data_IF_485747553041
#
_entry.id   IF_485747553041
#
_cell.length_a   1.000
_cell.length_b   1.000
_cell.length_c   1.000
_cell.angle_alpha   90.00
_cell.angle_beta   90.00
_cell.angle_gamma   90.00
#
_symmetry.space_group_name_H-M   'P 1'
#
loop_
_entity.id
_entity.type
_entity.pdbx_description
1 polymer ?
#
# COMPACT_ATOMS: atom_id res chain seq x y z
N UNK A 1 -3.14 -29.99 10.36
CA UNK A 1 -1.39 -30.81 10.62
C UNK A 1 -0.52 -29.98 10.55
N UNK A 2 0.12 -29.83 11.25
CA UNK A 2 1.85 -28.21 11.16
C UNK A 2 2.78 -29.16 11.08
N UNK A 3 3.50 -28.44 9.53
CA UNK A 3 5.16 -28.84 9.64
C UNK A 3 6.27 -27.52 10.18
N UNK A 4 7.33 -28.10 10.69
CA UNK A 4 8.39 -27.19 10.97
C UNK A 4 9.53 -27.31 10.14
N UNK A 5 10.05 -26.38 9.79
CA UNK A 5 11.53 -26.84 9.03
C UNK A 5 12.51 -26.45 9.40
N UNK A 6 13.63 -26.06 10.60
CA UNK A 6 14.51 -25.45 11.50
C UNK A 6 15.82 -24.60 10.00
N UNK A 7 15.98 -24.26 10.47
CA UNK A 7 17.42 -23.60 10.17
C UNK A 7 18.75 -23.97 10.10
N UNK A 8 19.08 -24.13 8.83
CA UNK A 8 20.31 -24.91 8.56
C UNK A 8 19.98 -26.33 7.83
N UNK A 9 19.28 -26.05 6.76
CA UNK A 9 18.67 -27.58 6.38
C UNK A 9 18.31 -26.37 4.77
N UNK A 10 19.06 -25.95 4.06
CA UNK A 10 18.67 -25.48 2.79
C UNK A 10 19.92 -24.52 2.20
N UNK A 11 21.07 -24.09 2.84
CA UNK A 11 21.81 -23.20 2.57
C UNK A 11 22.73 -22.61 3.26
N UNK A 12 24.14 -22.64 2.92
CA UNK A 12 25.17 -22.24 3.64
C UNK A 12 26.15 -22.64 4.66
N UNK A 13 25.90 -23.97 5.10
CA UNK A 13 27.07 -25.36 6.18
C UNK A 13 26.93 -26.63 5.36
N UNK A 14 28.03 -26.96 5.33
CA UNK A 14 28.35 -28.41 4.79
C UNK A 14 28.31 -29.44 5.50
N UNK A 15 27.91 -29.44 6.48
CA UNK A 15 28.23 -30.10 7.36
C UNK A 15 26.47 -31.20 7.66
N UNK A 16 25.38 -30.73 7.31
CA UNK A 16 24.20 -31.48 7.73
C UNK A 16 23.31 -31.30 6.42
N UNK A 17 23.93 -31.72 5.08
CA UNK A 17 22.29 -31.55 3.89
C UNK A 17 21.20 -32.87 4.02
N UNK A 18 20.54 -32.84 5.10
CA UNK A 18 18.94 -33.79 4.69
C UNK A 18 18.51 -32.58 3.61
N UNK A 19 18.00 -33.20 2.66
CA UNK A 19 16.91 -32.47 1.64
C UNK A 19 15.88 -32.23 2.48
N UNK A 20 15.54 -30.91 2.50
CA UNK A 20 14.13 -30.01 2.81
C UNK A 20 13.06 -31.30 2.58
N UNK A 21 13.09 -32.24 1.58
CA UNK A 21 12.18 -33.11 0.90
C UNK A 21 11.90 -33.90 2.11
N UNK A 22 12.58 -34.47 2.68
CA UNK A 22 12.78 -35.42 3.94
C UNK A 22 11.75 -35.03 4.67
N UNK A 23 11.96 -33.89 4.91
CA UNK A 23 11.49 -33.14 6.41
C UNK A 23 10.04 -32.71 6.24
N UNK A 24 9.45 -32.59 4.98
CA UNK A 24 8.13 -31.97 4.63
C UNK A 24 7.18 -33.36 4.70
N UNK A 25 6.07 -33.72 5.63
CA UNK A 25 5.27 -34.34 5.53
C UNK A 25 4.60 -34.36 3.77
N UNK A 26 4.05 -35.47 3.47
CA UNK A 26 3.14 -35.80 2.08
C UNK A 26 1.99 -34.38 2.19
N UNK A 27 1.13 -34.21 2.81
CA UNK A 27 0.21 -32.96 2.88
C UNK A 27 0.86 -32.45 4.62
N UNK A 28 0.55 -30.77 4.17
CA UNK A 28 0.10 -29.70 5.68
C UNK A 28 -0.80 -28.97 5.66
N UNK A 29 -1.55 -28.38 6.75
CA UNK A 29 -2.39 -27.18 6.70
C UNK A 29 -1.65 -25.77 6.86
N UNK A 30 -0.60 -26.12 8.08
CA UNK A 30 0.42 -25.02 7.58
C UNK A 30 1.79 -25.58 7.77
N UNK A 31 2.62 -24.56 6.97
CA UNK A 31 4.13 -25.06 7.26
C UNK A 31 4.52 -23.31 7.78
N UNK A 32 5.70 -24.05 8.90
CA UNK A 32 6.79 -22.91 8.89
C UNK A 32 8.36 -22.83 8.91
N UNK A 33 8.62 -21.85 8.47
CA UNK A 33 9.96 -22.49 7.85
C UNK A 33 10.96 -20.85 8.68
N UNK A 34 11.91 -21.17 8.36
CA UNK A 34 13.16 -19.64 8.68
C UNK A 34 12.72 -18.73 8.03
N UNK A 35 13.60 -19.31 6.59
CA UNK A 35 13.07 -18.16 5.12
C UNK A 35 12.08 -18.40 4.19
N UNK A 36 11.71 -17.45 3.56
CA UNK A 36 10.75 -17.53 2.85
C UNK A 36 11.14 -18.34 1.89
N UNK A 37 9.99 -19.02 1.08
CA UNK A 37 10.25 -19.35 -0.32
C UNK A 37 11.17 -18.84 -1.74
N UNK A 38 11.99 -18.97 -2.34
CA UNK A 38 12.62 -18.40 -3.47
C UNK A 38 11.50 -17.47 -4.15
N UNK A 39 11.91 -16.32 -4.58
CA UNK A 39 10.89 -15.13 -5.61
C UNK A 39 9.83 -14.97 -4.89
N UNK A 40 9.57 -15.35 -3.60
CA UNK A 40 8.37 -14.73 -2.58
C UNK A 40 8.63 -14.30 -1.38
N UNK A 41 8.35 -12.99 -1.36
CA UNK A 41 8.54 -12.61 0.18
C UNK A 41 10.10 -12.37 0.54
N UNK A 42 11.31 -12.51 -0.25
CA UNK A 42 12.62 -13.04 -0.09
C UNK A 42 13.33 -12.00 -0.33
N UNK A 43 13.10 -10.61 -1.29
CA UNK A 43 13.54 -9.63 -1.45
C UNK A 43 14.55 -8.72 -0.28
N UNK A 44 15.98 -8.90 -0.79
CA UNK A 44 16.62 -8.12 0.53
C UNK A 44 16.93 -6.47 -0.29
N UNK A 45 17.59 -5.80 0.61
CA UNK A 45 17.66 -4.28 0.17
C UNK A 45 18.88 -4.14 -0.92
N UNK A 46 19.73 -5.16 -1.15
CA UNK A 46 20.52 -5.56 -2.02
C UNK A 46 19.74 -6.06 -3.42
N UNK A 47 18.87 -6.60 -3.39
CA UNK A 47 17.64 -6.51 -4.84
C UNK A 47 18.04 -7.83 -4.80
N UNK A 48 18.77 -8.70 -4.37
CA UNK A 48 19.19 -10.12 -4.53
C UNK A 48 18.09 -10.93 -3.87
N UNK A 49 17.82 -12.29 -4.26
CA UNK A 49 16.61 -12.87 -3.41
C UNK A 49 17.40 -14.15 -2.67
N UNK A 50 16.67 -13.79 -1.13
CA UNK A 50 17.68 -14.84 -0.60
C UNK A 50 16.93 -16.01 -0.10
N UNK A 51 15.44 -16.09 -0.93
CA UNK A 51 14.53 -17.25 -0.10
C UNK A 51 15.22 -18.43 -0.67
N UNK A 52 14.28 -19.57 0.09
CA UNK A 52 14.53 -20.97 -0.16
C UNK A 52 14.32 -21.81 -1.23
N UNK A 53 15.29 -21.70 -2.21
CA UNK A 53 14.94 -22.64 -3.70
C UNK A 53 14.57 -23.89 -3.38
N UNK A 54 15.02 -24.76 -2.19
CA UNK A 54 15.02 -26.28 -1.80
C UNK A 54 13.59 -25.95 -1.05
N UNK A 55 12.56 -25.28 -0.07
CA UNK A 55 11.76 -25.23 0.53
C UNK A 55 10.76 -25.09 -0.59
N UNK A 56 10.85 -23.88 -1.31
CA UNK A 56 10.03 -23.70 -3.04
C UNK A 56 9.67 -24.72 -3.40
N UNK A 57 10.68 -25.49 -4.07
CA UNK A 57 10.40 -26.80 -5.32
C UNK A 57 9.98 -28.16 -4.39
N UNK A 58 10.54 -28.24 -2.64
CA UNK A 58 9.34 -29.38 -1.75
C UNK A 58 8.09 -28.79 -1.99
N UNK A 59 8.01 -28.01 -1.49
CA UNK A 59 6.22 -27.49 -1.49
C UNK A 59 5.58 -27.63 -2.83
N UNK A 60 6.17 -27.00 -3.96
CA UNK A 60 5.51 -27.23 -5.38
C UNK A 60 5.10 -28.82 -5.89
N UNK A 61 6.19 -29.93 -5.04
CA UNK A 61 6.72 -30.99 -5.52
C UNK A 61 5.54 -31.93 -4.17
N UNK A 62 4.43 -31.46 -3.36
CA UNK A 62 4.43 -32.18 -2.64
C UNK A 62 3.44 -32.96 -3.00
N UNK A 63 3.10 -34.17 -2.44
CA UNK A 63 2.50 -35.39 -2.69
C UNK A 63 0.67 -35.20 -2.78
N UNK A 64 0.79 -34.70 -1.45
CA UNK A 64 -0.73 -34.44 -1.38
C UNK A 64 -0.91 -32.65 -2.11
N UNK A 65 -2.07 -32.22 -0.68
CA UNK A 65 -2.22 -30.68 -1.13
C UNK A 65 -1.14 -29.93 -0.17
N UNK A 66 -1.00 -28.89 -0.85
CA UNK A 66 0.22 -28.05 -0.30
C UNK A 66 -0.63 -27.31 0.80
N UNK A 67 0.51 -26.51 1.77
CA UNK A 67 -0.41 -26.20 2.93
C UNK A 67 -1.20 -25.01 2.32
N UNK A 68 -1.85 -24.75 3.39
CA UNK A 68 -2.93 -23.38 3.54
C UNK A 68 -2.49 -22.26 3.80
N UNK A 69 -1.49 -22.42 4.54
CA UNK A 69 -0.52 -21.23 5.29
C UNK A 69 0.64 -21.87 5.35
N UNK A 70 1.69 -20.45 4.87
CA UNK A 70 2.64 -20.50 5.38
C UNK A 70 3.66 -19.71 5.78
N UNK A 71 4.21 -19.85 6.99
CA UNK A 71 4.72 -18.64 8.11
C UNK A 71 6.32 -18.55 7.77
N UNK A 72 6.61 -17.78 7.06
CA UNK A 72 8.29 -17.55 7.21
C UNK A 72 9.03 -16.22 8.59
N UNK A 73 10.00 -15.80 7.91
CA UNK A 73 10.78 -14.76 8.34
C UNK A 73 12.01 -14.87 8.12
N UNK A 74 13.05 -14.10 8.69
CA UNK A 74 14.26 -13.80 8.49
C UNK A 74 14.57 -12.93 7.43
N UNK A 75 14.43 -12.46 6.09
CA UNK A 75 13.91 -11.22 5.05
C UNK A 75 13.62 -10.48 5.94
N UNK A 76 13.81 -9.12 6.32
CA UNK A 76 13.12 -8.16 6.91
C UNK A 76 12.80 -7.29 5.82
N UNK A 77 12.95 -7.56 4.59
CA UNK A 77 12.80 -6.52 3.74
C UNK A 77 11.87 -7.02 2.69
N UNK A 78 11.55 -8.52 3.13
CA UNK A 78 10.51 -9.24 2.33
C UNK A 78 9.04 -9.55 3.22
N UNK A 79 8.82 -8.32 4.37
CA UNK A 79 8.15 -8.96 5.69
C UNK A 79 6.49 -8.30 4.78
N UNK A 80 5.76 -9.38 5.42
CA UNK A 80 4.34 -9.09 4.78
C UNK A 80 3.93 -10.29 4.31
N UNK A 81 2.46 -10.22 3.24
CA UNK A 81 1.66 -11.66 3.18
C UNK A 81 1.08 -11.75 1.59
N UNK A 82 1.35 -12.89 1.17
CA UNK A 82 0.69 -12.93 -0.35
C UNK A 82 0.24 -14.62 -0.35
N UNK A 83 -0.66 -14.32 -1.49
CA UNK A 83 -0.95 -16.03 -1.91
C UNK A 83 -0.58 -16.08 -3.41
N UNK A 84 -0.35 -17.14 -2.72
CA UNK A 84 0.62 -18.29 -4.29
C UNK A 84 -0.02 -19.61 -4.56
N UNK A 85 -0.27 -20.21 -5.54
CA UNK A 85 -0.71 -21.83 -5.41
C UNK A 85 0.33 -22.29 -5.55
N UNK A 86 0.69 -23.38 -5.16
CA UNK A 86 1.68 -24.55 -5.26
C UNK A 86 0.89 -25.50 -5.72
N UNK A 87 1.86 -26.67 -5.70
CA UNK A 87 1.20 -27.82 -6.10
C UNK A 87 1.06 -28.42 -7.27
N UNK A 88 1.63 -29.62 -7.69
CA UNK A 88 1.28 -30.33 -9.13
C UNK A 88 -0.19 -30.10 -9.78
N UNK A 89 0.30 -30.64 -11.38
CA UNK A 89 -1.46 -30.73 -11.90
C UNK A 89 -2.26 -30.83 -11.09
N UNK A 90 -2.52 -32.29 -10.31
CA UNK A 90 -3.32 -33.00 -9.26
C UNK A 90 -3.73 -32.54 -8.27
N UNK A 91 -2.74 -31.81 -7.61
CA UNK A 91 -3.09 -31.69 -6.43
C UNK A 91 -2.65 -30.28 -5.78
N UNK A 92 -3.08 -29.01 -6.76
CA UNK A 92 -2.83 -28.00 -6.18
C UNK A 92 -3.83 -27.44 -5.25
N UNK A 93 -3.42 -26.52 -4.48
CA UNK A 93 -3.97 -25.11 -2.98
C UNK A 93 -3.77 -23.71 -3.33
N UNK A 94 -3.98 -22.96 -2.89
CA UNK A 94 -3.62 -21.31 -2.67
C UNK A 94 -2.91 -21.77 -1.26
N UNK A 95 -2.34 -21.27 -1.42
CA UNK A 95 -1.17 -21.05 -0.22
C UNK A 95 -0.91 -19.68 0.10
N UNK A 96 -1.46 -18.95 1.83
CA UNK A 96 -1.14 -17.61 2.22
C UNK A 96 0.20 -18.05 2.86
N UNK A 97 1.31 -17.48 2.33
CA UNK A 97 2.65 -17.09 2.85
C UNK A 97 2.58 -16.11 3.63
N UNK A 98 2.99 -15.74 4.77
CA UNK A 98 3.20 -14.37 5.73
C UNK A 98 4.77 -15.17 6.14
N UNK A 99 5.44 -13.33 5.71
CA UNK A 99 7.01 -13.14 6.05
C UNK A 99 6.72 -12.39 7.73
N UNK A 100 6.95 -13.24 8.66
CA UNK A 100 6.54 -12.17 9.82
C UNK A 100 7.91 -11.81 10.10
N UNK A 101 8.74 -11.11 9.26
CA UNK A 101 9.95 -10.61 10.00
C UNK A 101 10.00 -9.74 10.79
N UNK A 102 9.06 -8.95 11.50
CA UNK A 102 8.88 -8.08 12.90
C UNK A 102 9.84 -7.45 13.73
N UNK A 103 11.03 -8.14 13.63
CA UNK A 103 12.37 -7.81 14.70
C UNK A 103 13.34 -6.91 13.88
N UNK A 104 14.30 -5.88 14.39
CA UNK A 104 15.51 -5.69 13.87
C UNK A 104 16.02 -6.76 13.04
N UNK A 105 16.95 -5.96 12.27
CA UNK A 105 17.62 -7.03 11.74
C UNK A 105 18.73 -7.62 12.23
N UNK A 106 19.62 -8.66 12.13
CA UNK A 106 20.84 -9.04 12.98
C UNK A 106 20.09 -9.74 14.36
N UNK A 107 20.52 -9.48 15.43
CA UNK A 107 20.41 -10.09 16.70
C UNK A 107 18.47 -9.75 17.21
N UNK A 108 17.65 -10.07 17.01
CA UNK A 108 16.55 -9.39 17.42
C UNK A 108 16.43 -9.43 19.04
N UNK A 109 16.20 -8.10 19.32
CA UNK A 109 16.02 -7.44 20.61
C UNK A 109 14.83 -6.51 20.93
N UNK A 110 14.45 -5.82 19.37
CA UNK A 110 13.02 -5.32 19.63
C UNK A 110 12.49 -5.17 18.15
N UNK A 111 11.37 -5.35 18.47
CA UNK A 111 9.91 -5.01 17.25
C UNK A 111 10.24 -3.44 16.45
N UNK A 112 10.30 -3.96 15.16
CA UNK A 112 10.81 -2.79 14.20
C UNK A 112 9.09 -2.80 14.16
N UNK A 113 8.45 -3.66 13.78
CA UNK A 113 6.96 -4.17 12.98
C UNK A 113 5.95 -4.56 14.16
N UNK A 114 4.53 -4.04 13.85
CA UNK A 114 4.31 -4.85 14.54
C UNK A 114 3.12 -6.09 14.01
N UNK A 115 2.08 -7.24 14.29
CA UNK A 115 2.03 -7.77 13.67
C UNK A 115 1.57 -8.05 12.68
N UNK A 116 1.50 -9.56 11.74
CA UNK A 116 0.37 -9.03 10.66
C UNK A 116 -0.36 -9.87 10.80
N UNK A 117 -1.64 -9.08 10.63
CA UNK A 117 -2.86 -9.51 10.43
C UNK A 117 -3.32 -9.72 9.60
N UNK A 118 -4.15 -11.28 9.03
CA UNK A 118 -4.16 -11.81 7.98
C UNK A 118 -5.30 -12.70 8.22
N UNK A 119 -6.43 -13.13 7.57
CA UNK A 119 -7.84 -13.92 7.30
C UNK A 119 -6.97 -14.71 6.23
N UNK A 120 -7.51 -16.13 7.49
CA UNK A 120 -7.40 -17.19 6.86
C UNK A 120 -8.71 -18.14 6.79
N UNK A 121 -9.23 -17.19 5.23
CA UNK A 121 -10.62 -17.63 4.78
C UNK A 121 -11.03 -19.49 4.54
N UNK A 122 -11.65 -20.02 5.49
CA UNK A 122 -11.72 -21.56 5.07
C UNK A 122 -13.05 -21.79 3.68
N UNK A 123 -12.54 -21.54 2.48
CA UNK A 123 -13.29 -22.12 1.64
C UNK A 123 -12.66 -22.69 0.53
N UNK A 124 -12.77 -23.90 1.05
CA UNK A 124 -12.62 -25.15 0.59
C UNK A 124 -13.66 -25.67 -0.48
N UNK A 125 -14.02 -24.29 -1.43
CA UNK A 125 -14.87 -24.72 -2.32
C UNK A 125 -14.31 -25.46 -3.79
N UNK A 126 -14.78 -26.87 -3.76
CA UNK A 126 -14.39 -27.43 -5.19
C UNK A 126 -14.81 -26.38 -6.13
N UNK A 127 -14.17 -26.24 -6.98
CA UNK A 127 -14.41 -26.02 -8.18
C UNK A 127 -13.82 -26.82 -9.18
N UNK A 128 -14.82 -27.72 -9.92
CA UNK A 128 -14.56 -27.91 -11.32
C UNK A 128 -13.86 -27.80 -12.43
N UNK A 129 -12.98 -28.39 -12.87
CA UNK A 129 -11.61 -28.32 -13.87
C UNK A 129 -12.36 -27.56 -15.29
N UNK A 130 -12.41 -26.28 -15.41
CA UNK A 130 -12.82 -25.72 -16.51
C UNK A 130 -12.83 -24.29 -16.29
N UNK A 131 -11.46 -23.59 -15.75
CA UNK A 131 -11.20 -22.54 -16.07
C UNK A 131 -9.86 -21.93 -16.22
N UNK A 132 -9.13 -21.84 -17.54
CA UNK A 132 -7.67 -21.14 -17.80
C UNK A 132 -7.20 -20.37 -17.07
N UNK A 133 -5.78 -20.55 -17.00
CA UNK A 133 -5.06 -19.71 -16.09
C UNK A 133 -5.45 -18.44 -15.50
N UNK A 134 -5.54 -17.80 -14.54
CA UNK A 134 -5.84 -17.26 -14.44
C UNK A 134 -4.92 -16.13 -14.14
N UNK A 135 -4.34 -15.39 -15.08
CA UNK A 135 -3.63 -14.36 -14.96
C UNK A 135 -3.39 -13.92 -13.89
N UNK A 136 -2.21 -14.14 -13.09
CA UNK A 136 -2.07 -13.14 -11.85
C UNK A 136 -2.71 -11.57 -12.19
N UNK A 137 -3.90 -11.29 -12.04
CA UNK A 137 -4.18 -9.50 -12.06
C UNK A 137 -3.91 -9.34 -10.74
N UNK A 138 -2.29 -8.26 -10.90
CA UNK A 138 -1.79 -7.61 -9.97
C UNK A 138 -3.15 -6.80 -9.75
N UNK A 139 -3.36 -6.72 -8.46
CA UNK A 139 -4.64 -5.82 -8.13
C UNK A 139 -3.64 -4.36 -7.83
N UNK A 140 -3.66 -4.01 -9.35
CA UNK A 140 -3.56 -2.45 -9.92
C UNK A 140 -4.78 -2.17 -9.76
N UNK A 141 -4.73 -1.26 -8.65
CA UNK A 141 -6.01 0.03 -8.34
C UNK A 141 -7.21 -0.28 -10.14
N UNK A 142 -8.11 -0.37 -9.96
CA UNK A 142 -8.91 -0.64 -11.11
C UNK A 142 -10.71 0.68 -10.12
N UNK A 143 -10.13 1.97 -10.45
CA UNK A 143 -10.74 2.69 -10.56
C UNK A 143 -12.28 2.03 -10.89
N UNK A 144 -13.79 2.08 -10.26
CA UNK A 144 -15.00 2.12 -10.94
C UNK A 144 -14.94 3.15 -11.45
N UNK A 145 -15.26 3.54 -12.78
CA UNK A 145 -15.55 5.00 -13.37
C UNK A 145 -16.55 5.43 -13.01
N UNK A 146 -17.10 6.07 -12.16
CA UNK A 146 -18.40 6.83 -12.11
C UNK A 146 -18.54 7.85 -13.54
N UNK A 147 -19.78 7.40 -14.19
CA UNK A 147 -20.15 8.52 -15.15
C UNK A 147 -20.14 9.68 -14.83
N UNK A 148 -19.63 10.65 -14.98
CA UNK A 148 -19.32 12.31 -14.26
C UNK A 148 -20.69 12.85 -15.26
N UNK A 149 -21.34 13.51 -14.57
CA UNK A 149 -22.54 14.28 -15.10
C UNK A 149 -21.84 15.54 -15.69
N UNK A 150 -22.34 16.34 -17.01
CA UNK A 150 -22.24 17.60 -17.25
C UNK A 150 -22.11 18.40 -15.86
N UNK A 151 -21.41 19.59 -15.54
CA UNK A 151 -21.68 20.32 -14.15
C UNK A 151 -20.96 19.69 -13.12
N UNK A 152 -20.52 18.37 -13.25
CA UNK A 152 -19.77 17.91 -11.70
C UNK A 152 -18.30 18.28 -11.65
N UNK A 153 -17.64 18.06 -10.80
CA UNK A 153 -16.41 18.11 -10.50
C UNK A 153 -16.12 16.75 -9.54
N UNK A 154 -15.04 16.31 -9.73
CA UNK A 154 -14.36 14.75 -9.22
C UNK A 154 -13.69 15.45 -7.55
N UNK A 155 -13.73 14.97 -6.91
CA UNK A 155 -12.58 15.57 -5.93
C UNK A 155 -11.88 13.72 -5.41
N UNK A 156 -10.72 14.06 -4.76
CA UNK A 156 -9.97 13.69 -4.24
C UNK A 156 -9.51 13.56 -2.76
N UNK A 157 -9.73 12.98 -2.03
CA UNK A 157 -9.32 13.11 -0.31
C UNK A 157 -8.07 12.00 -0.17
N UNK A 158 -6.70 12.79 0.02
CA UNK A 158 -5.69 12.11 0.59
C UNK A 158 -5.44 12.23 1.60
N UNK A 159 -5.35 10.86 2.70
CA UNK A 159 -5.25 10.92 4.13
C UNK A 159 -4.18 9.77 4.59
N UNK A 160 -2.47 10.72 4.74
CA UNK A 160 -1.96 9.70 5.67
C UNK A 160 -2.27 9.52 6.78
N UNK A 161 -1.64 7.89 7.12
CA UNK A 161 -1.97 7.25 8.51
C UNK A 161 -1.09 7.38 9.94
N UNK A 162 -2.21 8.00 10.67
CA UNK A 162 -2.01 8.61 11.71
C UNK A 162 -2.60 9.31 12.94
N UNK A 163 -2.98 9.25 13.99
CA UNK A 163 -3.05 10.41 14.85
C UNK A 163 -2.77 11.71 14.83
N UNK A 164 -1.41 11.48 14.61
CA UNK A 164 -0.76 13.25 13.57
C UNK A 164 -1.42 12.77 12.11
N UNK A 165 -1.63 13.05 11.46
CA UNK A 165 -1.89 12.95 9.94
C UNK A 165 -1.72 13.92 9.05
N UNK A 166 -1.66 14.12 7.80
CA UNK A 166 -1.62 15.03 6.81
C UNK A 166 -3.15 14.52 6.18
N UNK A 167 -3.69 15.63 5.41
CA UNK A 167 -5.24 15.32 4.40
C UNK A 167 -4.30 16.48 3.58
N UNK A 168 -4.81 15.92 2.56
CA UNK A 168 -5.12 16.73 1.60
C UNK A 168 -6.45 16.36 0.17
N UNK A 169 -6.69 17.65 -1.17
CA UNK A 169 -7.54 17.68 -1.50
C UNK A 169 -7.18 18.02 -3.10
N UNK A 170 -7.31 17.01 -3.66
CA UNK A 170 -7.40 17.45 -5.20
C UNK A 170 -8.65 17.49 -5.96
N UNK A 171 -8.38 17.91 -7.17
CA UNK A 171 -9.56 18.12 -8.15
C UNK A 171 -9.56 16.98 -8.83
N UNK A 172 -10.26 16.76 -10.42
CA UNK A 172 -9.83 16.21 -11.03
C UNK A 172 -9.58 17.03 -12.77
N UNK A 173 -9.23 17.73 -12.18
CA UNK A 173 -8.45 18.91 -12.98
C UNK A 173 -6.56 18.92 -12.96
N UNK A 174 -6.24 18.11 -11.78
CA UNK A 174 -5.30 17.95 -11.06
C UNK A 174 -4.94 19.09 -9.94
N UNK A 175 -5.51 20.08 -9.51
CA UNK A 175 -5.78 21.26 -8.44
C UNK A 175 -5.30 20.47 -7.36
N UNK A 176 -4.38 21.03 -6.45
CA UNK A 176 -4.37 20.79 -5.15
C UNK A 176 -5.25 22.08 -4.49
N UNK A 177 -6.16 21.75 -3.96
CA UNK A 177 -7.18 22.36 -3.43
C UNK A 177 -7.02 22.94 -2.44
N UNK A 178 -6.91 21.85 -0.99
CA UNK A 178 -6.35 22.46 -0.09
C UNK A 178 -5.18 21.27 0.71
N UNK A 179 -5.11 21.19 2.23
CA UNK A 179 -3.86 20.40 2.54
C UNK A 179 -3.77 20.93 4.17
N UNK A 180 -4.02 19.93 5.22
CA UNK A 180 -3.41 20.05 6.54
C UNK A 180 -2.86 19.26 7.38
N UNK A 181 -2.73 19.78 8.56
CA UNK A 181 -2.22 18.53 9.14
C UNK A 181 -3.70 18.25 10.03
N UNK A 182 -3.54 17.22 10.26
CA UNK A 182 -4.63 16.85 11.75
C UNK A 182 -4.04 16.18 12.72
N UNK A 183 -5.05 16.14 13.97
CA UNK A 183 -4.56 15.91 15.26
C UNK A 183 -5.58 14.85 15.40
N UNK A 184 -5.95 13.71 15.99
CA UNK A 184 -6.54 13.33 16.56
C UNK A 184 -6.07 12.78 17.93
N UNK A 185 -7.12 12.60 19.07
CA UNK A 185 -6.58 12.59 20.64
C UNK A 185 -6.39 10.99 20.50
N UNK A 186 -6.94 10.08 19.80
CA UNK A 186 -7.15 8.46 19.85
C UNK A 186 -8.18 8.14 18.86
N UNK A 187 -7.97 6.76 18.72
CA UNK A 187 -9.14 6.62 17.48
C UNK A 187 -10.74 6.79 17.98
N UNK A 188 -11.14 6.74 18.96
CA UNK A 188 -12.60 7.64 18.86
C UNK A 188 -12.92 8.70 18.54
N UNK A 189 -11.83 9.69 18.67
CA UNK A 189 -11.73 10.69 18.47
C UNK A 189 -11.58 10.90 16.55
N UNK A 190 -11.04 10.10 16.04
CA UNK A 190 -10.89 9.71 15.25
C UNK A 190 -12.21 9.34 14.57
N UNK A 191 -12.99 8.58 14.65
CA UNK A 191 -14.27 8.25 14.26
C UNK A 191 -15.22 9.03 14.00
N UNK A 192 -15.42 10.24 15.71
CA UNK A 192 -16.21 10.99 15.80
C UNK A 192 -16.10 12.17 15.00
N UNK A 193 -14.68 12.44 14.78
CA UNK A 193 -14.32 13.77 13.87
C UNK A 193 -13.94 13.71 12.41
N UNK A 194 -13.55 12.25 11.86
CA UNK A 194 -13.19 12.43 10.64
C UNK A 194 -14.30 12.43 9.24
N UNK A 195 -15.61 11.97 9.88
CA UNK A 195 -17.19 12.30 9.08
C UNK A 195 -17.22 14.35 9.28
N UNK A 196 -17.00 14.65 10.01
CA UNK A 196 -17.30 16.41 10.34
C UNK A 196 -16.01 16.82 9.76
N UNK A 197 -15.22 16.04 9.59
CA UNK A 197 -13.77 16.87 8.19
C UNK A 197 -14.08 16.37 7.05
N UNK A 198 -14.67 15.58 6.69
CA UNK A 198 -15.22 15.67 4.95
C UNK A 198 -16.18 16.41 5.00
N UNK A 199 -17.36 16.54 5.55
CA UNK A 199 -18.25 16.89 5.17
C UNK A 199 -17.88 18.48 5.49
N UNK A 200 -17.23 18.92 6.21
CA UNK A 200 -16.77 20.49 6.43
C UNK A 200 -15.76 20.75 5.09
N UNK A 201 -15.18 19.79 4.57
CA UNK A 201 -14.41 20.14 3.25
C UNK A 201 -15.15 20.33 1.85
N UNK A 202 -16.17 18.96 1.92
CA UNK A 202 -17.52 19.46 0.95
C UNK A 202 -17.89 20.29 0.89
N UNK A 203 -18.45 20.86 2.29
CA UNK A 203 -19.39 22.47 2.15
C UNK A 203 -18.29 23.72 2.01
N UNK A 204 -17.27 23.76 2.20
CA UNK A 204 -16.94 24.50 2.27
C UNK A 204 -16.06 24.96 1.18
N UNK A 205 -15.74 23.41 -0.14
CA UNK A 205 -15.09 23.87 -1.54
C UNK A 205 -16.50 23.93 -2.61
N UNK A 206 -18.01 23.37 -2.01
CA UNK A 206 -19.10 23.81 -2.62
C UNK A 206 -19.92 25.70 -2.40
N UNK A 207 -19.51 26.25 -1.08
CA UNK A 207 -19.97 26.90 -0.60
C UNK A 207 -19.77 28.37 -1.40
N UNK A 208 -18.66 28.23 -2.29
CA UNK A 208 -18.62 29.34 -3.77
C UNK A 208 -19.59 28.69 -5.22
N UNK A 209 -19.91 29.48 -5.50
CA UNK A 209 -20.28 29.01 -7.04
C UNK A 209 -19.39 29.45 -7.75
N UNK A 210 -19.17 27.82 -7.99
CA UNK A 210 -17.87 28.04 -9.12
C UNK A 210 -19.05 28.01 -10.16
N UNK A 211 -18.39 28.36 -11.51
CA UNK A 211 -18.89 28.75 -12.69
C UNK A 211 -17.70 27.87 -13.37
N UNK A 212 -17.92 27.00 -14.51
CA UNK A 212 -17.14 26.69 -15.59
C UNK A 212 -16.92 27.78 -16.99
N UNK A 213 -16.37 27.14 -17.33
CA UNK A 213 -16.16 27.44 -18.91
C UNK A 213 -17.42 28.24 -19.54
N UNK A 214 -18.61 27.22 -19.28
CA UNK A 214 -19.52 26.99 -20.58
C UNK A 214 -20.91 27.96 -19.84
N UNK A 215 -20.61 28.49 -18.39
CA UNK A 215 -21.65 29.25 -17.23
C UNK A 215 -22.38 28.17 -16.56
N UNK A 216 -22.12 26.82 -16.09
CA UNK A 216 -22.77 25.99 -15.96
C UNK A 216 -22.24 26.19 -14.21
N UNK A 217 -22.99 25.86 -12.95
CA UNK A 217 -22.15 25.73 -11.45
C UNK A 217 -21.93 24.50 -11.69
N UNK A 218 -20.75 24.64 -10.84
CA UNK A 218 -19.74 23.48 -10.59
C UNK A 218 -20.08 23.03 -9.65
N UNK A 219 -20.32 21.61 -9.28
CA UNK A 219 -20.66 20.97 -8.53
C UNK A 219 -19.80 19.47 -8.03
N UNK A 220 -18.91 19.88 -6.46
CA UNK A 220 -17.55 19.22 -6.62
C UNK A 220 -18.53 17.79 -5.56
N UNK A 221 -18.27 16.83 -6.36
CA UNK A 221 -18.26 15.61 -5.72
C UNK A 221 -17.00 14.51 -4.99
N UNK A 222 -16.89 14.40 -3.83
CA UNK A 222 -15.87 13.69 -3.41
C UNK A 222 -16.02 12.46 -4.00
N UNK A 223 -15.12 11.77 -4.79
CA UNK A 223 -15.29 10.07 -5.63
C UNK A 223 -14.33 9.62 -4.73
N UNK A 224 -13.28 9.71 -4.29
CA UNK A 224 -12.24 9.15 -3.37
C UNK A 224 -11.97 9.44 -2.54
N UNK A 225 -11.63 8.85 -1.46
CA UNK A 225 -10.66 8.54 -0.50
C UNK A 225 -9.65 7.78 0.01
N UNK A 226 -8.29 8.23 -0.63
CA UNK A 226 -7.02 7.55 -0.76
C UNK A 226 -6.68 7.79 1.03
N UNK A 227 -6.40 6.54 1.57
CA UNK A 227 -5.91 6.56 2.62
C UNK A 227 -4.17 5.89 2.68
N UNK A 228 -3.32 6.05 3.14
CA UNK A 228 -1.95 5.31 3.31
C UNK A 228 -1.68 4.19 4.13
N UNK A 229 -1.97 2.68 3.79
CA UNK A 229 -1.86 1.73 4.45
C UNK A 229 -3.13 1.33 4.82
N UNK A 230 -3.23 0.11 5.80
CA UNK A 230 -4.35 -0.25 6.67
C UNK A 230 -4.23 -0.78 7.58
N UNK A 231 -5.49 -1.79 7.91
CA UNK A 231 -5.58 -2.02 9.10
C UNK A 231 -6.33 -0.98 10.40
N UNK A 232 -6.68 -1.31 11.61
CA UNK A 232 -7.85 -0.58 11.87
C UNK A 232 -8.11 1.22 12.10
N UNK A 233 -6.99 1.84 11.76
CA UNK A 233 -7.02 3.31 11.31
C UNK A 233 -7.93 3.26 9.69
N UNK A 234 -7.14 2.94 9.04
CA UNK A 234 -8.07 2.22 7.66
C UNK A 234 -9.48 2.43 8.16
N UNK A 235 -9.83 1.46 8.69
CA UNK A 235 -11.33 0.75 9.39
C UNK A 235 -11.80 1.82 9.64
N UNK A 236 -11.45 2.83 10.56
CA UNK A 236 -11.94 4.04 11.08
C UNK A 236 -11.94 5.06 10.00
N UNK A 237 -11.35 5.53 8.96
CA UNK A 237 -11.76 6.08 7.99
C UNK A 237 -12.86 5.63 6.86
N UNK A 238 -13.08 4.22 6.81
CA UNK A 238 -14.22 3.61 6.45
C UNK A 238 -15.35 3.71 7.22
N UNK A 239 -15.20 3.46 8.30
CA UNK A 239 -16.64 3.91 9.42
C UNK A 239 -16.89 4.96 9.47
N UNK A 240 -16.20 5.95 8.91
CA UNK A 240 -16.29 7.27 8.98
C UNK A 240 -17.50 7.75 7.62
N UNK A 241 -17.66 6.94 6.52
CA UNK A 241 -18.68 6.83 5.53
C UNK A 241 -19.95 6.44 5.59
N UNK A 242 -20.63 6.73 5.58
CA UNK A 242 -22.21 6.50 5.53
C UNK A 242 -22.09 5.64 4.37
N UNK A 243 -23.26 5.35 4.87
CA UNK A 243 -24.37 3.89 3.55
C UNK A 243 -24.22 4.72 2.16
N UNK A 244 -24.66 6.21 1.94
CA UNK A 244 -24.32 6.58 1.02
C UNK A 244 -23.46 6.70 0.12
N UNK A 245 -22.39 7.41 1.37
CA UNK A 245 -20.83 7.85 0.93
C UNK A 245 -20.63 6.34 0.24
N UNK A 246 -20.73 5.25 0.75
CA UNK A 246 -20.16 3.84 0.26
C UNK A 246 -20.60 3.77 -0.89
N UNK A 247 -21.25 4.09 -1.65
CA UNK A 247 -22.22 4.08 -3.22
C UNK A 247 -21.12 5.12 -3.60
N UNK A 248 -20.83 5.99 -3.12
CA UNK A 248 -20.54 7.10 -4.33
C UNK A 248 -18.86 7.73 -3.89
N UNK A 249 -18.39 7.11 -2.98
CA UNK A 249 -16.54 7.14 -2.68
C UNK A 249 -16.20 5.89 -2.85
N UNK A 250 -15.10 5.98 -3.87
CA UNK A 250 -14.18 4.67 -3.72
C UNK A 250 -12.99 5.22 -2.86
N UNK A 251 -13.36 3.88 -1.97
CA UNK A 251 -12.17 4.18 0.00
C UNK A 251 -11.00 3.28 -0.95
N UNK A 252 -9.87 3.82 -0.86
CA UNK A 252 -8.87 3.47 -2.09
C UNK A 252 -7.58 3.71 -0.42
N UNK A 253 -7.18 2.45 -0.43
CA UNK A 253 -6.19 1.89 0.41
C UNK A 253 -4.26 2.01 -0.47
N UNK A 254 -4.05 2.93 -0.27
CA UNK A 254 -2.36 3.04 -1.30
C UNK A 254 -1.72 2.16 -0.07
N UNK A 255 -0.48 1.27 -0.46
CA UNK A 255 0.61 1.30 0.01
C UNK A 255 1.83 2.50 0.29
N UNK A 256 2.50 3.01 1.50
CA UNK A 256 3.34 3.29 1.30
C UNK A 256 4.50 3.03 0.56
N UNK A 257 5.03 2.29 0.03
CA UNK A 257 5.52 1.79 -1.09
C UNK A 257 5.43 2.05 -2.64
N UNK A 258 3.93 2.10 -2.55
CA UNK A 258 3.60 2.55 -4.43
C UNK A 258 3.74 4.29 -4.64
N UNK A 259 3.28 4.58 -3.50
CA UNK A 259 3.79 6.53 -3.83
C UNK A 259 5.54 6.61 -3.82
N UNK A 260 5.90 5.85 -2.63
CA UNK A 260 7.11 6.01 -2.52
C UNK A 260 8.08 6.02 -3.94
N UNK A 261 7.83 4.14 -4.52
CA UNK A 261 8.47 4.25 -5.57
C UNK A 261 8.59 4.72 -7.06
N UNK A 262 6.99 5.65 -7.05
CA UNK A 262 6.61 6.38 -7.73
C UNK A 262 7.55 8.00 -8.25
N UNK A 263 7.56 8.03 -6.93
CA UNK A 263 7.70 9.86 -6.94
C UNK A 263 9.09 10.12 -6.11
N UNK A 264 9.73 8.78 -5.51
CA UNK A 264 11.20 9.06 -4.60
C UNK A 264 12.04 8.37 -5.83
N UNK A 265 13.35 8.91 -5.47
CA UNK A 265 14.81 8.48 -6.29
C UNK A 265 15.36 7.51 -5.43
N UNK A 266 15.91 6.32 -5.91
CA UNK A 266 16.21 5.02 -4.89
C UNK A 266 17.22 5.55 -3.67
N UNK A 267 17.54 6.95 -3.60
CA UNK A 267 18.68 7.78 -2.93
C UNK A 267 17.60 7.86 -1.61
N UNK A 268 16.85 8.75 -2.26
CA UNK A 268 15.46 9.67 -1.38
C UNK A 268 15.01 8.50 -0.27
N UNK A 269 14.58 7.00 -0.61
CA UNK A 269 13.93 6.12 -0.45
C UNK A 269 15.19 5.36 0.81
N UNK A 270 16.15 5.78 1.02
CA UNK A 270 17.38 4.92 1.69
C UNK A 270 17.08 4.99 3.24
N UNK A 271 16.25 5.65 3.42
CA UNK A 271 15.73 5.79 4.91
C UNK A 271 14.74 6.54 5.00
N UNK A 272 13.53 6.40 6.50
CA UNK A 272 12.71 6.88 6.64
C UNK A 272 12.67 8.43 7.30
N UNK A 273 13.97 9.17 7.38
CA UNK A 273 14.64 10.63 7.31
C UNK A 273 14.71 10.79 6.19
N UNK A 274 15.28 10.35 5.05
CA UNK A 274 15.46 10.40 4.19
C UNK A 274 14.28 10.77 2.87
N UNK A 275 13.01 9.62 3.15
CA UNK A 275 12.31 9.91 2.34
C UNK A 275 11.14 11.19 3.32
N UNK A 276 11.18 11.47 4.20
CA UNK A 276 10.21 12.33 4.95
C UNK A 276 10.98 13.86 4.19
N UNK A 277 11.91 14.05 4.14
CA UNK A 277 13.03 14.60 3.80
C UNK A 277 12.35 15.43 2.16
N UNK A 278 12.74 14.13 1.43
CA UNK A 278 12.13 14.19 0.16
C UNK A 278 10.83 14.62 -0.29
N UNK A 279 9.98 13.94 0.82
CA UNK A 279 8.20 13.91 0.72
C UNK A 279 7.64 15.38 1.03
N UNK A 280 8.48 16.19 1.91
CA UNK A 280 8.68 17.18 2.04
C UNK A 280 9.30 18.40 1.24
N UNK A 281 10.01 18.34 0.11
CA UNK A 281 10.59 18.61 -1.10
C UNK A 281 9.55 18.91 -2.23
N UNK A 282 8.70 17.64 -2.48
CA UNK A 282 7.91 17.36 -3.56
C UNK A 282 6.74 18.42 -3.10
N UNK A 283 6.24 17.81 -1.40
CA UNK A 283 5.00 18.76 -1.83
C UNK A 283 5.28 20.28 -2.22
N UNK A 284 6.56 20.78 -1.61
CA UNK A 284 6.46 21.94 -1.83
C UNK A 284 6.63 22.18 -3.44
N UNK A 285 7.07 21.50 -4.59
CA UNK A 285 7.08 21.41 -5.54
C UNK A 285 5.55 21.31 -6.07
N UNK A 286 5.00 20.55 -5.65
CA UNK A 286 3.32 20.04 -5.95
C UNK A 286 2.17 21.21 -5.73
N UNK A 287 2.79 21.94 -4.51
CA UNK A 287 2.34 23.14 -4.30
C UNK A 287 2.02 24.04 -5.02
N UNK A 288 3.43 24.63 -5.49
CA UNK A 288 3.99 25.81 -6.10
C UNK A 288 2.75 25.31 -7.88
N UNK A 289 3.18 24.39 -8.26
CA UNK A 289 2.82 23.72 -9.04
C UNK A 289 1.46 23.71 -10.06
N UNK A 290 0.47 23.28 -8.46
CA UNK A 290 -0.72 22.84 -8.57
C UNK A 290 -1.87 23.51 -7.62
N UNK A 291 -0.95 24.28 -6.72
CA UNK A 291 -1.65 24.56 -5.46
C UNK A 291 -2.67 25.64 -5.71
N UNK A 292 -4.27 25.78 -5.51
CA UNK A 292 -4.60 27.30 -5.23
C UNK A 292 -4.30 28.06 -4.30
N UNK A 293 -3.83 27.29 -3.13
CA UNK A 293 -3.50 28.27 -2.07
C UNK A 293 -2.39 28.51 -2.43
N UNK A 294 -2.34 29.92 -2.71
CA UNK A 294 -0.75 30.38 -3.27
C UNK A 294 0.64 30.40 -2.61
N UNK A 295 1.53 30.75 -3.23
CA UNK A 295 2.66 29.85 -2.62
C UNK A 295 2.85 29.59 -1.02
N UNK A 296 3.50 28.50 -0.71
CA UNK A 296 3.49 28.15 0.74
C UNK A 296 4.51 28.69 1.40
N UNK A 297 4.56 29.49 2.18
CA UNK A 297 5.82 30.17 3.27
C UNK A 297 5.72 29.21 3.95
N UNK A 298 7.55 28.53 4.47
CA UNK A 298 7.95 28.50 5.76
C UNK A 298 7.99 26.90 5.72
N UNK A 299 8.39 26.08 6.65
CA UNK A 299 8.55 24.97 6.60
C UNK A 299 7.27 23.86 6.33
N UNK A 300 7.54 22.77 5.45
CA UNK A 300 6.10 22.23 5.38
C UNK A 300 6.30 20.84 6.57
N UNK A 301 5.33 21.07 7.26
CA UNK A 301 5.04 20.03 8.25
C UNK A 301 4.99 18.58 7.51
N UNK A 302 5.52 17.68 8.39
CA UNK A 302 5.85 16.32 7.62
C UNK A 302 4.37 15.39 7.01
N UNK A 303 3.62 15.24 8.06
CA UNK A 303 2.65 14.54 7.99
C UNK A 303 1.70 15.06 6.35
N UNK A 304 1.47 16.38 6.61
CA UNK A 304 0.98 17.14 5.78
C UNK A 304 1.65 17.00 4.00
N UNK A 305 3.15 16.81 4.10
CA UNK A 305 3.57 16.53 2.79
C UNK A 305 3.74 14.95 2.63
N UNK A 306 3.62 14.14 3.36
CA UNK A 306 2.99 12.99 3.18
C UNK A 306 1.84 12.61 2.00
N UNK A 307 0.65 13.43 2.98
CA UNK A 307 -0.47 13.78 2.64
C UNK A 307 -0.67 14.00 0.84
N UNK A 308 0.15 15.37 0.83
CA UNK A 308 0.38 15.86 -0.40
C UNK A 308 0.67 14.88 -1.61
N UNK A 309 1.98 13.99 -0.95
CA UNK A 309 2.58 13.47 -1.70
C UNK A 309 1.98 12.18 -2.35
N UNK A 310 1.21 11.64 -1.69
CA UNK A 310 0.32 10.77 -1.83
C UNK A 310 -0.51 10.77 -2.33
N UNK A 311 -1.50 12.15 -2.30
CA UNK A 311 -2.89 12.99 -3.32
C UNK A 311 -2.20 13.26 -4.31
N UNK A 312 -1.16 13.70 -4.97
CA UNK A 312 -0.30 13.63 -6.53
C UNK A 312 -0.30 12.89 -6.68
N UNK A 313 0.54 11.59 -6.21
CA UNK A 313 0.27 10.06 -7.10
C UNK A 313 -0.65 9.54 -7.42
N UNK A 314 -1.79 9.75 -6.51
CA UNK A 314 -3.22 9.25 -6.82
C UNK A 314 -3.98 10.04 -7.86
N UNK A 315 -3.61 11.53 -7.69
CA UNK A 315 -3.93 12.26 -9.11
C UNK A 315 -3.86 11.69 -10.31
N UNK A 316 -1.99 11.50 -10.30
CA UNK A 316 -1.47 10.89 -11.27
C UNK A 316 -1.99 9.50 -12.00
N UNK A 317 -2.42 8.67 -11.11
CA UNK A 317 -2.84 7.43 -11.51
C UNK A 317 -4.10 7.04 -11.89
N UNK A 318 -4.87 8.19 -11.16
CA UNK A 318 -6.49 8.64 -12.02
C UNK A 318 -6.04 9.13 -13.39
N UNK A 319 -5.09 10.15 -14.08
CA UNK A 319 -5.13 10.57 -14.62
C UNK A 319 -5.33 12.24 -14.75
N UNK A 320 -5.94 12.58 -14.15
CA UNK A 320 -6.01 13.79 -13.71
C UNK A 320 -4.83 14.76 -13.68
N UNK A 321 -3.41 14.31 -13.36
CA UNK A 321 -2.19 15.27 -13.33
C UNK A 321 -1.44 14.32 -14.54
N UNK A 322 -1.55 14.80 -15.78
CA UNK A 322 -0.36 14.09 -16.62
C UNK A 322 0.79 15.44 -16.77
N UNK A 323 2.09 15.00 -16.32
CA UNK A 323 3.47 15.72 -16.06
C UNK A 323 4.77 14.75 -16.43
N UNK A 324 5.45 15.18 -17.39
CA UNK A 324 6.59 14.69 -17.53
C UNK A 324 8.00 15.73 -17.43
N UNK A 325 8.87 15.38 -16.46
CA UNK A 325 9.09 14.49 -16.30
C UNK A 325 8.04 14.54 -14.89
N UNK A 326 7.55 13.73 -13.68
CA UNK A 326 6.45 13.71 -12.92
C UNK A 326 7.21 14.31 -11.69
N UNK A 327 8.21 14.84 -11.31
CA UNK A 327 8.75 15.75 -10.41
C UNK A 327 10.33 15.90 -11.14
N UNK A 328 10.08 17.20 -10.84
CA UNK A 328 11.29 18.37 -11.46
C UNK A 328 12.43 18.30 -10.77
N UNK A 329 13.54 17.85 -11.24
CA UNK A 329 15.07 17.83 -10.31
C UNK A 329 15.58 18.45 -11.36
N UNK A 330 16.72 18.68 -10.21
CA UNK A 330 18.00 19.32 -10.89
C UNK A 330 18.90 18.01 -11.33
N UNK A 331 19.94 18.47 -12.41
CA UNK A 331 20.80 17.24 -13.24
C UNK A 331 21.41 16.50 -11.57
N UNK A 332 21.58 17.16 -10.65
CA UNK A 332 22.11 16.20 -9.25
C UNK A 332 21.43 15.66 -8.76
N UNK A 333 20.01 15.21 -9.05
CA UNK A 333 19.04 14.49 -8.83
C UNK A 333 18.12 15.45 -7.40
N UNK A 334 18.05 16.53 -7.17
CA UNK A 334 17.50 17.24 -6.39
C UNK A 334 16.20 17.82 -6.82
N UNK A 335 15.26 17.54 -5.43
CA UNK A 335 14.03 18.24 -6.11
C UNK A 335 13.90 19.78 -6.68
N UNK A 336 13.61 20.51 -7.48
CA UNK A 336 13.10 21.72 -7.94
C UNK A 336 12.40 21.99 -7.28
N UNK A 337 12.82 23.28 -5.76
CA UNK A 337 11.76 24.07 -5.36
C UNK A 337 11.37 25.01 -5.59
N UNK A 338 10.32 25.68 -5.81
CA UNK A 338 10.20 27.37 -6.31
C UNK A 338 10.61 28.33 -5.07
N UNK A 339 10.89 29.17 -5.19
CA UNK A 339 11.73 30.13 -4.16
C UNK A 339 10.28 30.30 -2.85
#
# INVERSE_FOLDING_TARGET
>A
VMACVPYGHGGFSSKYKRSTSSLLPSTCDILATHEPPKNILDRCLSGEKAGSSSLRTAVENMKGLPPKLWVCGHIHEGRGAVRTTFGTQRDTRETLIVNASNANPGRANHLVYGPIVVDVSSKDEITDGSKKPIAQEKRTFRAQKREKQEGEQELLLAIDLGLRCGASLFDDTGKLLRYEQLRFADEEDLHKRAPELIDSWRNDINAENSIDSNGLEIKNILSYLAVEGGGHLFDAWESSLDSEDKKDIQLVSVRPEEWRSHLLTPKERASSRSCKEAARLIARQVVSDFGLMGDHKGRFKTDAAESVAMGYFMANHLGWIERKPLISRYSNGKVIVPR
#
